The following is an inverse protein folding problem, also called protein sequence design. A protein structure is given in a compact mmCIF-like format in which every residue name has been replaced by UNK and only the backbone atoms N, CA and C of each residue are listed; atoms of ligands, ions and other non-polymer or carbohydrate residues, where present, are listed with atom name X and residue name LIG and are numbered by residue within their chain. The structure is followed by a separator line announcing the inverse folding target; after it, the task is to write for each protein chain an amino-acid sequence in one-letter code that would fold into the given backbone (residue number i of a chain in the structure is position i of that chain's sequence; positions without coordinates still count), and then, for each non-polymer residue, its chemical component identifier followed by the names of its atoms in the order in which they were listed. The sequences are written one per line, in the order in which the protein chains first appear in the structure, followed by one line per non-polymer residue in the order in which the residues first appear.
data_IF_914735802019
#
_entry.id   IF_914735802019
#
_cell.length_a   1.000
_cell.length_b   1.000
_cell.length_c   1.000
_cell.angle_alpha   90.00
_cell.angle_beta   90.00
_cell.angle_gamma   90.00
#
_symmetry.space_group_name_H-M   'P 1'
#
loop_
_entity.id
_entity.type
_entity.pdbx_description
1 polymer ?
#
# COMPACT_ATOMS: atom_id res chain seq x y z
N UNK A 1 -12.77 -26.31 3.98
CA UNK A 1 -13.01 -25.85 2.82
C UNK A 1 -11.75 -24.77 2.52
N UNK A 2 -11.10 -25.39 1.35
CA UNK A 2 -9.57 -24.54 1.16
C UNK A 2 -9.62 -23.55 -0.16
N UNK A 3 -9.04 -21.98 0.28
CA UNK A 3 -9.39 -21.06 -0.43
C UNK A 3 -8.10 -21.22 -1.42
N UNK A 4 -8.31 -21.92 -2.21
CA UNK A 4 -7.31 -21.42 -3.76
C UNK A 4 -7.02 -20.39 -4.42
N UNK A 5 -5.78 -19.91 -3.93
CA UNK A 5 -5.53 -18.48 -4.53
C UNK A 5 -5.28 -18.94 -6.17
N UNK A 6 -6.23 -18.47 -7.17
CA UNK A 6 -6.08 -18.41 -8.47
C UNK A 6 -5.62 -17.25 -8.70
N UNK A 7 -4.73 -16.92 -9.27
CA UNK A 7 -3.91 -16.04 -9.76
C UNK A 7 -4.40 -15.68 -11.49
N UNK A 8 -5.68 -14.85 -11.37
CA UNK A 8 -6.82 -14.03 -12.51
C UNK A 8 -6.47 -12.57 -12.23
N UNK A 9 -5.66 -12.08 -12.55
CA UNK A 9 -6.41 -10.42 -12.36
C UNK A 9 -7.29 -9.52 -12.98
N UNK A 10 -9.03 -9.56 -12.01
CA UNK A 10 -10.16 -9.21 -12.58
C UNK A 10 -9.04 -7.54 -13.07
N UNK A 11 -10.16 -7.69 -14.32
CA UNK A 11 -9.77 -6.21 -15.17
C UNK A 11 -10.71 -5.26 -14.62
N UNK A 12 -10.20 -4.24 -13.74
CA UNK A 12 -10.78 -2.87 -13.12
C UNK A 12 -11.96 -3.25 -12.23
N UNK A 13 -12.07 -3.79 -11.00
CA UNK A 13 -12.39 -3.35 -9.94
C UNK A 13 -12.99 -2.23 -9.76
N UNK A 14 -14.26 -2.30 -9.43
CA UNK A 14 -14.97 -1.25 -9.20
C UNK A 14 -15.47 -0.57 -8.13
N UNK A 15 -15.35 0.64 -7.57
CA UNK A 15 -15.49 0.88 -6.13
C UNK A 15 -16.64 0.08 -5.22
N UNK A 16 -17.65 -0.18 -5.44
CA UNK A 16 -18.41 -1.50 -5.16
C UNK A 16 -17.82 -2.60 -4.77
N UNK A 17 -17.13 -3.50 -6.09
CA UNK A 17 -16.55 -4.70 -5.63
C UNK A 17 -15.24 -4.53 -4.46
N UNK A 18 -14.72 -2.99 -4.41
CA UNK A 18 -13.62 -3.18 -3.70
C UNK A 18 -14.27 -3.25 -2.25
N UNK A 19 -15.27 -2.35 -2.02
CA UNK A 19 -16.08 -2.51 -0.95
C UNK A 19 -16.55 -3.17 -0.15
N UNK A 20 -17.06 -4.38 -1.27
CA UNK A 20 -17.37 -6.03 -1.14
C UNK A 20 -16.66 -7.12 -0.72
N UNK A 21 -15.07 -6.75 -1.64
CA UNK A 21 -14.20 -7.74 -1.45
C UNK A 21 -13.76 -6.94 0.42
N UNK A 22 -13.84 -5.43 0.56
CA UNK A 22 -13.32 -5.08 2.17
C UNK A 22 -14.06 -6.11 3.00
N UNK A 23 -15.48 -5.78 2.82
CA UNK A 23 -16.72 -6.72 3.72
C UNK A 23 -16.26 -7.84 3.90
N UNK A 24 -15.60 -8.78 2.42
CA UNK A 24 -15.39 -10.10 3.13
C UNK A 24 -13.97 -10.33 3.89
N UNK A 25 -13.10 -9.03 3.41
CA UNK A 25 -11.75 -8.92 4.47
C UNK A 25 -12.16 -9.14 6.03
N UNK A 26 -13.17 -7.63 6.14
CA UNK A 26 -13.59 -7.42 7.69
C UNK A 26 -14.31 -8.46 8.35
N UNK A 27 -14.52 -9.38 7.79
CA UNK A 27 -15.04 -10.94 9.22
C UNK A 27 -13.90 -11.59 8.67
N UNK A 28 -13.09 -11.88 8.11
CA UNK A 28 -11.55 -12.25 8.50
C UNK A 28 -10.40 -11.63 8.71
N UNK A 29 -10.39 -10.33 8.75
CA UNK A 29 -9.51 -9.52 9.78
C UNK A 29 -9.55 -9.92 11.18
N UNK A 30 -10.63 -9.75 12.20
CA UNK A 30 -10.29 -9.63 13.73
C UNK A 30 -10.10 -11.74 14.19
N UNK A 31 -10.50 -12.35 13.53
CA UNK A 31 -10.05 -13.95 13.16
C UNK A 31 -8.23 -13.71 12.86
N UNK A 32 -8.10 -13.30 12.32
CA UNK A 32 -6.58 -13.51 11.56
C UNK A 32 -5.62 -12.36 12.69
N UNK A 33 -6.25 -11.51 13.02
CA UNK A 33 -5.43 -10.54 14.34
C UNK A 33 -5.43 -11.37 15.79
N UNK A 34 -6.42 -11.89 15.88
CA UNK A 34 -6.59 -12.74 17.28
C UNK A 34 -5.61 -13.75 17.25
N UNK A 35 -5.75 -14.48 16.27
CA UNK A 35 -4.65 -15.75 15.51
C UNK A 35 -3.25 -15.67 16.10
N UNK A 36 -3.14 -14.04 15.63
CA UNK A 36 -1.65 -13.82 15.42
C UNK A 36 -1.41 -12.97 15.95
N UNK A 37 -1.70 -12.37 17.71
CA UNK A 37 -1.87 -11.51 18.49
C UNK A 37 -0.42 -10.99 19.17
N UNK A 38 0.97 -12.42 19.18
CA UNK A 38 1.74 -12.30 19.23
C UNK A 38 2.69 -11.80 18.37
N UNK A 39 2.31 -11.22 17.15
CA UNK A 39 3.32 -10.85 15.98
C UNK A 39 2.59 -10.16 15.39
N UNK A 40 1.43 -9.73 15.67
CA UNK A 40 0.92 -8.03 15.24
C UNK A 40 0.47 -7.13 15.74
N UNK A 41 1.25 -6.00 15.80
CA UNK A 41 0.38 -4.76 16.81
C UNK A 41 -0.68 -4.24 16.44
N UNK A 42 -1.59 -3.81 17.17
CA UNK A 42 -2.44 -2.91 16.17
C UNK A 42 -2.52 -1.78 17.03
N UNK A 43 -2.27 -0.46 16.37
CA UNK A 43 -1.85 0.88 16.80
C UNK A 43 -3.71 1.70 16.24
N UNK A 44 -3.77 2.39 17.47
CA UNK A 44 -4.97 2.93 16.94
C UNK A 44 -4.38 4.16 16.26
N UNK A 45 -5.41 4.51 15.12
CA UNK A 45 -5.36 5.70 13.93
C UNK A 45 -6.61 6.68 14.19
N UNK A 46 -6.35 7.60 14.66
CA UNK A 46 -7.59 9.35 14.04
C UNK A 46 -8.09 9.30 12.65
N UNK A 47 -9.18 9.43 12.53
CA UNK A 47 -9.84 9.11 11.28
C UNK A 47 -9.23 10.33 10.39
N UNK A 48 -9.34 10.40 9.14
CA UNK A 48 -8.48 11.60 8.12
C UNK A 48 -7.06 11.89 8.59
N UNK A 49 -6.29 10.92 9.13
CA UNK A 49 -5.09 11.20 9.65
C UNK A 49 -4.09 10.74 8.70
N UNK A 50 -3.92 10.88 7.15
CA UNK A 50 -2.90 10.37 6.16
C UNK A 50 -1.39 10.80 6.81
N UNK A 51 -1.08 12.02 7.24
CA UNK A 51 0.25 12.17 7.69
C UNK A 51 1.07 11.34 8.58
N UNK A 52 0.05 10.42 9.59
CA UNK A 52 0.66 9.21 10.14
C UNK A 52 0.85 8.10 9.01
N UNK A 53 0.43 8.00 7.69
CA UNK A 53 0.57 6.80 7.09
C UNK A 53 1.90 6.59 6.72
N UNK A 54 2.82 5.80 6.80
CA UNK A 54 4.23 5.56 6.45
C UNK A 54 3.97 5.16 4.52
N UNK A 55 3.34 5.15 4.36
CA UNK A 55 2.99 4.39 2.68
C UNK A 55 2.37 5.91 1.85
N UNK A 56 2.20 7.02 2.85
CA UNK A 56 1.99 8.18 1.69
C UNK A 56 3.52 8.98 1.73
N UNK A 57 4.41 8.72 2.20
CA UNK A 57 5.59 9.04 2.27
C UNK A 57 6.51 8.31 0.73
N UNK A 58 6.36 7.09 0.86
CA UNK A 58 6.61 6.59 -0.55
C UNK A 58 5.46 6.61 -1.91
N UNK A 59 4.20 6.72 -1.26
CA UNK A 59 3.03 7.39 -2.58
C UNK A 59 3.55 8.91 -3.20
N UNK A 60 3.94 9.94 -1.81
CA UNK A 60 4.36 10.78 -2.45
C UNK A 60 5.69 10.61 -3.64
N UNK A 61 6.92 9.88 -3.05
CA UNK A 61 8.37 9.90 -4.06
C UNK A 61 7.99 9.24 -5.56
N UNK A 62 7.15 8.33 -5.13
CA UNK A 62 6.50 7.72 -6.44
C UNK A 62 5.81 8.01 -7.41
N UNK A 63 4.94 8.98 -7.05
CA UNK A 63 3.95 10.16 -7.44
C UNK A 63 4.67 11.08 -8.23
N UNK A 64 5.70 12.15 -7.80
CA UNK A 64 6.81 12.68 -8.00
C UNK A 64 7.53 11.95 -9.14
N UNK A 65 8.53 10.96 -8.64
CA UNK A 65 9.35 10.53 -9.96
C UNK A 65 8.36 10.47 -11.22
N UNK A 66 7.48 9.89 -11.13
CA UNK A 66 6.02 9.43 -12.05
C UNK A 66 5.90 10.54 -12.93
N UNK A 67 5.41 11.67 -12.12
CA UNK A 67 5.45 13.49 -12.80
C UNK A 67 6.39 14.02 -13.53
N UNK A 68 7.51 13.28 -12.41
CA UNK A 68 8.89 14.06 -13.14
C UNK A 68 9.16 13.90 -14.82
N UNK A 69 8.40 12.81 -15.31
CA UNK A 69 8.64 12.54 -16.77
C UNK A 69 7.19 13.22 -17.79
N UNK A 70 7.57 13.16 -18.78
CA UNK A 70 6.46 13.96 -19.41
C UNK A 70 5.29 12.57 -19.15
N UNK A 71 3.77 12.65 -19.33
CA UNK A 71 2.61 13.09 -18.97
C UNK A 71 1.94 11.90 -20.09
N UNK A 72 2.25 10.43 -19.61
CA UNK A 72 1.83 9.46 -20.59
C UNK A 72 0.27 8.73 -20.65
N UNK A 73 -0.20 8.95 -22.26
CA UNK A 73 -1.80 8.84 -21.94
C UNK A 73 -1.89 7.74 -22.82
N UNK A 74 -1.61 6.66 -21.83
CA UNK A 74 -1.63 4.90 -21.62
C UNK A 74 -1.20 4.63 -20.45
N UNK A 75 -2.23 3.82 -19.98
CA UNK A 75 -2.48 2.90 -18.30
C UNK A 75 -0.84 2.38 -18.67
N UNK A 76 -0.65 1.37 -19.30
CA UNK A 76 0.00 0.40 -19.47
C UNK A 76 1.48 1.84 -19.49
N UNK A 77 1.79 2.24 -20.06
CA UNK A 77 3.04 2.73 -19.55
C UNK A 77 3.44 3.40 -18.22
N UNK A 78 1.76 4.00 -18.17
CA UNK A 78 1.37 4.94 -16.30
C UNK A 78 2.29 3.66 -15.51
N UNK A 79 1.58 2.08 -15.57
CA UNK A 79 1.96 1.26 -14.83
C UNK A 79 3.60 0.90 -14.68
N UNK A 80 4.21 0.81 -16.11
CA UNK A 80 5.41 0.28 -16.15
C UNK A 80 6.32 1.37 -15.62
N UNK A 81 6.31 2.68 -15.61
CA UNK A 81 6.59 3.54 -15.07
C UNK A 81 6.51 3.73 -13.44
N UNK A 82 5.57 3.25 -12.98
CA UNK A 82 5.37 3.07 -11.50
C UNK A 82 6.20 1.99 -10.74
N UNK A 83 5.98 1.19 -11.29
CA UNK A 83 6.87 -0.25 -11.15
C UNK A 83 8.11 -0.18 -11.16
N UNK A 84 8.91 0.20 -12.21
CA UNK A 84 10.33 0.90 -12.11
C UNK A 84 10.24 2.01 -11.52
N UNK A 85 10.18 2.53 -11.09
CA UNK A 85 10.33 3.46 -9.74
C UNK A 85 10.43 2.69 -8.61
N UNK A 86 9.14 1.95 -8.53
CA UNK A 86 8.92 1.07 -7.13
C UNK A 86 10.47 0.02 -7.00
N UNK A 87 10.33 -0.69 -7.97
CA UNK A 87 12.14 -1.81 -8.26
C UNK A 87 13.46 -0.63 -7.87
N UNK A 88 13.05 0.84 -8.10
CA UNK A 88 14.45 1.00 -7.89
C UNK A 88 14.64 1.43 -6.42
N UNK A 89 13.54 2.11 -5.68
CA UNK A 89 13.57 2.63 -4.37
C UNK A 89 13.95 1.27 -3.38
N UNK A 90 13.43 -0.14 -4.30
CA UNK A 90 14.07 -1.49 -3.34
C UNK A 90 15.14 -1.38 -3.21
N UNK A 91 15.92 -1.20 -4.42
CA UNK A 91 17.61 -1.03 -4.07
C UNK A 91 17.83 0.22 -3.34
N UNK A 92 17.23 0.64 -2.62
CA UNK A 92 17.62 2.28 -1.85
C UNK A 92 17.28 2.11 -0.36
N UNK A 93 17.80 1.04 0.34
CA UNK A 93 17.43 0.73 1.51
C UNK A 93 17.22 1.94 2.29
N UNK A 94 18.71 2.92 2.46
CA UNK A 94 18.43 4.06 2.70
C UNK A 94 17.34 5.00 3.15
N UNK A 95 16.86 5.17 1.71
CA UNK A 95 15.93 6.33 0.95
C UNK A 95 14.68 5.65 1.92
N UNK A 96 14.44 4.61 2.24
CA UNK A 96 13.10 3.58 2.29
C UNK A 96 13.11 3.85 3.95
N UNK A 97 14.10 3.66 4.85
CA UNK A 97 14.56 4.19 6.00
C UNK A 97 14.07 5.34 6.36
N UNK A 98 14.59 6.10 5.53
CA UNK A 98 14.47 7.70 5.79
C UNK A 98 13.24 8.23 5.78
N UNK A 99 12.47 7.36 5.30
CA UNK A 99 10.42 8.18 5.42
C UNK A 99 10.24 7.40 6.35
N UNK A 100 10.73 6.48 8.06
CA UNK A 100 10.49 6.22 9.29
C UNK A 100 10.87 7.58 9.77
N UNK A 101 11.50 8.59 9.37
CA UNK A 101 12.35 9.42 10.50
C UNK A 101 11.40 10.57 10.81
N UNK A 102 10.30 10.75 9.81
CA UNK A 102 9.09 11.80 10.40
C UNK A 102 8.90 11.80 11.63
N UNK A 103 8.31 12.93 11.89
CA UNK A 103 7.84 12.64 13.62
C UNK A 103 6.65 11.89 13.92
N UNK A 104 5.88 12.30 12.85
CA UNK A 104 4.31 11.53 12.74
C UNK A 104 4.27 10.02 12.43
N UNK A 105 5.52 9.27 11.95
CA UNK A 105 5.66 8.17 11.57
C UNK A 105 6.52 7.19 12.99
N UNK A 106 7.05 8.08 13.28
CA UNK A 106 7.97 7.23 14.31
C UNK A 106 7.97 5.82 14.94
N UNK A 107 6.14 5.84 15.17
CA UNK A 107 5.46 4.57 15.56
C UNK A 107 5.62 3.15 14.76
N UNK A 108 5.92 3.38 13.27
CA UNK A 108 6.25 2.71 12.56
C UNK A 108 7.66 2.18 12.02
N UNK A 109 8.68 2.75 12.56
CA UNK A 109 10.20 2.69 12.53
C UNK A 109 10.73 1.68 13.11
#
# INVERSE_FOLDING_TARGET
MQFLWTTSKPPYINAYELMTLARSYACTTPLLLAAHREQIDVFYWPPYSPQLNPVEYLNNDVKQQVHDKPPTMSLHQLKQRAVSVLMRLQKLPQRVSNYFQHPDIVYAA
#
